data_IF_437838416990
#
_entry.id   IF_437838416990
#
_cell.length_a   1.000
_cell.length_b   1.000
_cell.length_c   1.000
_cell.angle_alpha   90.00
_cell.angle_beta   90.00
_cell.angle_gamma   90.00
#
_symmetry.space_group_name_H-M   'P 1'
#
loop_
_entity.id
_entity.type
_entity.pdbx_description
1 polymer ?
#
# COMPACT_ATOMS: atom_id res chain seq x y z
N UNK A 1 -13.73 -14.97 25.49
CA UNK A 1 -12.79 -14.86 25.03
C UNK A 1 -12.39 -15.34 23.99
N UNK A 2 -12.34 -14.83 22.83
CA UNK A 2 -12.18 -15.16 20.97
C UNK A 2 -11.21 -14.81 20.72
N UNK A 3 -9.80 -16.14 21.06
CA UNK A 3 -8.65 -15.84 20.08
C UNK A 3 -8.85 -15.55 18.81
N UNK A 4 -8.34 -14.79 17.73
CA UNK A 4 -8.14 -15.06 16.35
C UNK A 4 -6.86 -15.53 16.19
N UNK A 5 -6.94 -16.10 15.83
CA UNK A 5 -5.93 -17.39 15.16
C UNK A 5 -5.70 -17.17 13.64
N UNK A 6 -4.67 -16.21 13.07
CA UNK A 6 -4.40 -16.69 12.07
C UNK A 6 -3.11 -16.91 11.72
N UNK A 7 -2.87 -18.35 11.72
CA UNK A 7 -1.84 -18.49 10.85
C UNK A 7 -2.15 -19.76 9.58
N UNK A 8 -1.43 -19.65 8.44
CA UNK A 8 -1.82 -20.77 7.36
C UNK A 8 -2.14 -20.62 6.72
N UNK A 9 -2.21 -19.67 5.76
CA UNK A 9 -2.94 -20.37 4.09
C UNK A 9 -2.04 -18.77 3.35
N UNK A 10 -1.12 -19.98 2.26
CA UNK A 10 -1.02 -20.15 0.62
C UNK A 10 -1.28 -18.96 0.02
N UNK A 11 -0.05 -17.99 -0.79
CA UNK A 11 0.17 -16.89 -1.24
C UNK A 11 -1.12 -17.31 -2.33
N UNK A 12 -1.95 -17.26 -2.36
CA UNK A 12 -2.72 -17.74 -3.33
C UNK A 12 -2.41 -16.23 -4.55
N UNK A 13 -1.41 -15.94 -5.39
CA UNK A 13 -1.52 -15.96 -6.56
C UNK A 13 -2.81 -16.32 -7.53
N UNK A 14 -3.68 -15.47 -7.07
CA UNK A 14 -4.84 -15.57 -8.21
C UNK A 14 -5.39 -14.12 -8.53
N UNK A 15 -4.94 -14.02 -10.06
CA UNK A 15 -5.16 -13.42 -10.90
C UNK A 15 -3.88 -12.87 -11.91
N UNK A 16 -3.19 -13.60 -12.91
CA UNK A 16 -4.05 -14.03 -13.88
C UNK A 16 -3.44 -12.74 -14.83
N UNK A 17 -2.71 -12.89 -15.48
CA UNK A 17 -2.50 -11.16 -16.43
C UNK A 17 -3.95 -11.07 -17.19
N UNK A 18 -4.69 -10.57 -16.35
CA UNK A 18 -6.07 -9.75 -17.64
C UNK A 18 -6.07 -8.48 -18.29
N UNK A 19 -5.46 -8.29 -18.72
CA UNK A 19 -5.36 -7.06 -19.41
C UNK A 19 -6.70 -6.25 -19.57
N UNK A 20 -8.16 -6.01 -18.61
CA UNK A 20 -9.32 -6.59 -18.82
C UNK A 20 -10.14 -6.80 -17.87
N UNK A 21 -9.77 -5.69 -16.48
CA UNK A 21 -10.93 -5.57 -15.65
C UNK A 21 -10.52 -4.20 -14.70
N UNK A 22 -11.17 -3.38 -16.08
CA UNK A 22 -11.41 -1.93 -15.07
C UNK A 22 -12.59 -1.41 -16.31
N UNK A 23 -13.29 -2.09 -16.95
CA UNK A 23 -14.25 -1.43 -17.80
C UNK A 23 -15.58 -1.50 -16.90
N UNK A 24 -15.29 -0.28 -15.52
CA UNK A 24 -16.65 0.39 -15.28
C UNK A 24 -16.99 1.15 -16.15
N UNK A 25 -17.58 1.02 -16.91
CA UNK A 25 -18.12 2.31 -17.88
C UNK A 25 -19.51 2.91 -17.43
N UNK A 26 -19.66 2.21 -16.04
CA UNK A 26 -21.00 2.93 -15.45
C UNK A 26 -20.95 4.03 -14.42
N UNK A 27 -20.11 4.02 -13.40
CA UNK A 27 -19.86 4.98 -12.42
C UNK A 27 -18.40 6.06 -12.84
N UNK A 28 -18.41 7.13 -13.20
CA UNK A 28 -17.59 8.43 -12.96
C UNK A 28 -16.75 8.65 -12.41
N UNK A 29 -15.50 7.64 -11.76
CA UNK A 29 -14.21 8.01 -11.08
C UNK A 29 -13.42 7.17 -12.06
N UNK A 30 -12.27 8.13 -12.58
CA UNK A 30 -11.76 8.18 -13.19
C UNK A 30 -10.14 6.91 -12.70
N UNK A 31 -9.80 5.70 -13.49
CA UNK A 31 -9.19 4.71 -12.76
C UNK A 31 -7.97 5.41 -12.34
N UNK A 32 -7.51 4.86 -10.82
CA UNK A 32 -6.57 5.58 -10.01
C UNK A 32 -4.77 5.29 -11.04
N UNK A 33 -5.31 4.84 -12.09
CA UNK A 33 -3.86 4.14 -12.52
C UNK A 33 -2.66 3.01 -11.95
N UNK A 34 -3.37 2.83 -11.10
CA UNK A 34 -2.16 2.16 -9.90
C UNK A 34 -2.69 0.94 -9.58
N UNK A 35 -1.61 -0.24 -9.64
CA UNK A 35 -2.27 -1.19 -9.22
C UNK A 35 -2.31 -1.43 -7.45
N UNK A 36 -3.83 -1.83 -7.54
CA UNK A 36 -3.95 -2.21 -6.01
C UNK A 36 -2.85 -3.49 -4.97
N UNK A 37 -2.26 -2.79 -3.66
CA UNK A 37 -0.68 -3.70 -3.15
C UNK A 37 -1.78 -3.88 -1.79
N UNK A 38 -1.40 -5.45 -1.17
CA UNK A 38 -1.86 -5.45 -0.31
C UNK A 38 -0.95 -5.41 1.00
N UNK A 39 -0.64 -5.20 2.00
CA UNK A 39 -0.13 -4.62 2.96
C UNK A 39 -0.14 -5.31 4.21
N UNK A 40 0.76 -5.88 5.21
CA UNK A 40 0.27 -6.33 6.30
C UNK A 40 1.61 -5.05 7.15
N UNK A 41 0.83 -4.50 8.35
CA UNK A 41 1.53 -3.74 9.32
C UNK A 41 0.82 -4.24 10.64
N UNK A 42 1.57 -3.70 11.72
CA UNK A 42 1.17 -3.99 13.05
C UNK A 42 -0.15 -2.80 13.17
N UNK A 43 -0.87 -3.20 13.94
CA UNK A 43 -2.21 -2.41 14.50
C UNK A 43 -1.58 -1.72 15.11
N UNK A 44 -0.57 -0.87 15.90
CA UNK A 44 0.50 -0.05 16.28
C UNK A 44 0.85 1.12 15.45
N UNK A 45 0.90 0.33 14.68
CA UNK A 45 1.85 1.20 13.29
C UNK A 45 0.65 1.61 12.49
N UNK A 46 -0.29 1.38 12.18
CA UNK A 46 -1.32 2.00 11.70
C UNK A 46 -2.19 3.16 12.75
N UNK A 47 -2.09 2.96 13.53
CA UNK A 47 -2.74 4.08 14.54
C UNK A 47 -1.69 5.29 15.21
N UNK A 48 -0.42 4.66 14.54
CA UNK A 48 0.91 5.64 14.84
C UNK A 48 0.54 6.56 13.63
N UNK A 49 0.68 5.79 12.46
CA UNK A 49 -0.12 6.76 10.88
C UNK A 49 -1.20 7.60 11.45
N UNK A 50 -2.17 7.05 11.62
CA UNK A 50 -3.47 7.67 11.69
C UNK A 50 -3.25 8.73 12.75
N UNK A 51 -2.60 8.53 13.49
CA UNK A 51 -2.59 9.54 14.43
C UNK A 51 -1.97 11.33 13.89
N UNK A 52 -0.90 10.51 13.33
CA UNK A 52 -0.23 12.02 12.40
C UNK A 52 -0.87 12.39 11.20
N UNK A 53 -1.11 11.74 10.11
CA UNK A 53 -1.71 11.96 9.26
C UNK A 53 -2.99 12.69 8.95
N UNK A 54 -4.20 11.58 10.15
CA UNK A 54 -5.68 12.13 10.34
C UNK A 54 -6.14 11.00 9.21
N UNK A 55 -7.82 10.66 9.47
CA UNK A 55 -8.05 9.77 8.83
C UNK A 55 -8.22 9.56 7.52
N UNK A 56 -7.92 8.50 7.02
CA UNK A 56 -8.52 8.07 5.14
C UNK A 56 -7.33 8.82 4.62
N UNK A 57 -5.92 8.78 5.31
CA UNK A 57 -4.47 9.45 4.59
C UNK A 57 -3.60 8.54 4.83
N UNK A 58 -3.76 7.17 5.68
CA UNK A 58 -3.11 6.45 5.16
C UNK A 58 -2.17 5.59 4.09
N UNK A 59 -3.21 5.49 2.83
CA UNK A 59 -2.58 5.25 1.65
C UNK A 59 -1.63 5.75 1.12
N UNK A 60 -2.19 7.05 1.45
CA UNK A 60 -1.35 8.46 1.00
C UNK A 60 0.02 8.84 1.26
N UNK A 61 0.06 8.16 2.84
CA UNK A 61 1.31 8.30 3.85
C UNK A 61 2.23 7.40 3.08
N UNK A 62 1.69 6.37 2.87
CA UNK A 62 2.49 5.14 2.76
C UNK A 62 2.99 5.21 1.07
N UNK A 63 2.18 6.04 -0.01
CA UNK A 63 2.76 5.90 -0.90
C UNK A 63 4.28 7.09 -0.93
N UNK A 64 3.86 8.09 -0.01
CA UNK A 64 4.62 9.28 -0.45
C UNK A 64 5.71 8.95 0.07
N UNK A 65 6.29 7.98 1.65
CA UNK A 65 7.12 7.53 2.09
C UNK A 65 8.21 6.45 1.42
N UNK A 66 7.30 5.76 0.60
CA UNK A 66 7.99 4.47 -0.42
C UNK A 66 8.19 5.32 -1.46
N UNK A 67 7.89 6.35 -1.94
CA UNK A 67 8.67 7.07 -3.45
C UNK A 67 9.19 7.79 -2.66
N UNK A 68 9.59 8.48 -1.70
CA UNK A 68 10.86 9.40 -0.63
C UNK A 68 11.92 8.05 -0.29
N UNK A 69 12.08 6.63 -0.14
CA UNK A 69 12.41 5.79 0.47
C UNK A 69 13.44 5.62 -1.17
N UNK A 70 12.19 5.29 -2.10
CA UNK A 70 13.55 4.87 -3.15
C UNK A 70 14.28 6.09 -3.86
N UNK A 71 13.88 7.53 -3.76
CA UNK A 71 14.70 8.51 -4.11
C UNK A 71 15.92 8.39 -3.07
N UNK A 72 15.57 8.09 -2.04
CA UNK A 72 16.95 8.11 -1.57
C UNK A 72 18.16 7.11 -1.48
N UNK A 73 17.62 6.05 -2.28
CA UNK A 73 18.57 4.56 -2.99
C UNK A 73 18.66 4.80 -4.01
N UNK A 74 18.21 5.21 -5.22
CA UNK A 74 18.06 5.63 -6.69
C UNK A 74 19.43 6.53 -6.48
N UNK A 75 19.63 7.64 -5.47
CA UNK A 75 20.14 8.86 -5.70
C UNK A 75 21.14 9.37 -4.05
N UNK A 76 22.14 7.91 -3.62
CA UNK A 76 23.31 7.84 -2.56
C UNK A 76 24.12 8.85 -3.00
N UNK A 77 23.65 10.19 -1.90
CA UNK A 77 24.61 11.63 -2.05
C UNK A 77 25.56 10.95 -1.68
N UNK A 78 27.15 11.49 -2.55
CA UNK A 78 27.98 11.01 -2.31
C UNK A 78 28.56 11.48 -0.66
N UNK A 79 29.09 10.39 0.05
CA UNK A 79 29.17 10.73 1.71
C UNK A 79 30.11 11.98 1.65
N UNK A 80 29.68 12.41 2.28
CA UNK A 80 30.33 14.18 2.31
C UNK A 80 31.21 14.30 3.25
N UNK A 81 32.81 14.46 3.12
CA UNK A 81 34.16 14.22 3.07
C UNK A 81 34.21 14.96 4.78
#
# INVERSE_FOLDING_TARGET
MSYIQINDSVNRNCLADDPFADSDAGMGRPPLGMKPTTIRLSLETIQRIEKLVGNRRLAVFIREAVENELKRRENPEPPKP
#
